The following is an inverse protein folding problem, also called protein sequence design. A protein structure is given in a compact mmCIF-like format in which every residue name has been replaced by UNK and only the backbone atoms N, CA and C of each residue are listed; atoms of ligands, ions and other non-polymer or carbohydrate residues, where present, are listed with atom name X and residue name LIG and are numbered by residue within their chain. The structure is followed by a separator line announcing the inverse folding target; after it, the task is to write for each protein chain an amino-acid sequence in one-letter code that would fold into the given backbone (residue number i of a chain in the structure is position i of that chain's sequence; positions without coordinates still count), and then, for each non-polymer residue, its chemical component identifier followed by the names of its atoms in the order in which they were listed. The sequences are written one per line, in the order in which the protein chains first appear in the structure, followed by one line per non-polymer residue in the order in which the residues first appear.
data_IF_960139624598
#
_entry.id   IF_960139624598
#
_cell.length_a   1.000
_cell.length_b   1.000
_cell.length_c   1.000
_cell.angle_alpha   90.00
_cell.angle_beta   90.00
_cell.angle_gamma   90.00
#
_symmetry.space_group_name_H-M   'P 1'
#
loop_
_entity.id
_entity.type
_entity.pdbx_description
1 polymer ?
#
# COMPACT_ATOMS: atom_id res chain seq x y z
N UNK A 1 -12.57 -12.53 -24.32
CA UNK A 1 -13.28 -12.00 -22.66
C UNK A 1 -12.83 -10.90 -22.18
N UNK A 2 -13.55 -9.93 -22.03
CA UNK A 2 -13.45 -8.84 -21.07
C UNK A 2 -12.53 -8.67 -20.18
N UNK A 3 -11.71 -8.21 -19.51
CA UNK A 3 -10.85 -7.99 -18.47
C UNK A 3 -12.60 -8.05 -17.15
N UNK A 4 -13.94 -7.17 -16.79
CA UNK A 4 -14.41 -7.76 -15.96
C UNK A 4 -14.87 -8.35 -16.10
N UNK A 5 -15.37 -9.58 -17.28
CA UNK A 5 -15.27 -10.73 -16.67
C UNK A 5 -14.98 -11.75 -16.46
N UNK A 6 -13.62 -11.34 -16.43
CA UNK A 6 -12.62 -12.59 -15.79
C UNK A 6 -12.52 -12.35 -14.41
N UNK A 7 -12.22 -11.35 -13.69
CA UNK A 7 -12.40 -10.39 -12.92
C UNK A 7 -13.78 -11.10 -11.83
N UNK A 8 -14.54 -11.13 -12.09
CA UNK A 8 -16.13 -11.58 -12.02
C UNK A 8 -15.77 -13.27 -11.93
N UNK A 9 -15.11 -13.47 -12.47
CA UNK A 9 -15.02 -15.65 -13.00
C UNK A 9 -14.33 -16.29 -11.92
N UNK A 10 -12.66 -15.11 -11.48
CA UNK A 10 -11.82 -15.21 -10.57
C UNK A 10 -12.32 -14.81 -8.71
N UNK A 11 -13.43 -13.92 -8.91
CA UNK A 11 -14.00 -13.91 -7.23
C UNK A 11 -14.79 -14.91 -7.33
N UNK A 12 -15.63 -15.37 -8.26
CA UNK A 12 -16.29 -16.71 -8.01
C UNK A 12 -15.70 -18.12 -7.34
N UNK A 13 -14.58 -17.88 -7.98
CA UNK A 13 -13.90 -18.79 -7.49
C UNK A 13 -12.97 -19.28 -6.47
N UNK A 14 -12.82 -17.62 -5.91
CA UNK A 14 -12.00 -17.65 -4.34
C UNK A 14 -13.29 -17.58 -3.92
N UNK A 15 -14.50 -16.98 -3.67
CA UNK A 15 -15.09 -17.22 -2.93
C UNK A 15 -16.10 -18.89 -2.53
N UNK A 16 -16.48 -19.71 -3.36
CA UNK A 16 -16.56 -21.14 -3.73
C UNK A 16 -15.33 -21.84 -3.67
N UNK A 17 -14.63 -21.68 -3.26
CA UNK A 17 -13.44 -22.71 -2.91
C UNK A 17 -12.68 -22.28 -1.46
N UNK A 18 -13.05 -21.41 -1.14
CA UNK A 18 -12.53 -21.27 0.65
C UNK A 18 -11.38 -20.63 0.34
N UNK A 19 -11.21 -19.33 -0.44
CA UNK A 19 -9.70 -18.74 -0.45
C UNK A 19 -10.56 -17.73 0.49
N UNK A 20 -10.99 -16.84 0.46
CA UNK A 20 -12.09 -15.52 0.86
C UNK A 20 -13.26 -15.47 0.84
N UNK A 21 -13.54 -14.40 1.54
CA UNK A 21 -15.12 -14.53 2.15
C UNK A 21 -15.31 -13.21 2.43
N UNK A 22 -16.15 -12.43 2.01
CA UNK A 22 -16.51 -11.01 2.57
C UNK A 22 -16.90 -11.05 4.28
N UNK A 23 -16.69 -9.95 5.02
CA UNK A 23 -16.38 -10.48 6.50
C UNK A 23 -17.79 -10.00 6.89
N UNK A 24 -18.25 -11.10 7.95
CA UNK A 24 -19.38 -10.77 8.44
C UNK A 24 -20.60 -10.79 7.87
N UNK A 25 -20.52 -11.39 6.36
CA UNK A 25 -21.73 -11.65 5.70
C UNK A 25 -22.56 -11.82 5.85
N UNK A 26 -23.22 -12.82 7.18
CA UNK A 26 -24.35 -13.23 7.50
C UNK A 26 -25.03 -11.96 8.50
N UNK A 27 -24.23 -10.49 8.26
CA UNK A 27 -25.08 -9.94 8.97
C UNK A 27 -24.93 -8.77 7.94
N UNK A 28 -24.85 -8.57 6.54
CA UNK A 28 -24.80 -8.08 5.81
C UNK A 28 -23.27 -7.02 5.68
N UNK A 29 -21.97 -7.49 6.27
CA UNK A 29 -21.18 -7.62 5.35
C UNK A 29 -20.38 -6.11 5.72
N UNK A 30 -19.06 -5.78 5.95
CA UNK A 30 -18.49 -4.63 6.31
C UNK A 30 -17.52 -4.21 4.86
N UNK A 31 -17.87 -3.06 4.04
CA UNK A 31 -16.99 -2.93 2.89
C UNK A 31 -15.57 -2.77 3.14
N UNK A 32 -14.76 -3.58 2.06
CA UNK A 32 -13.24 -3.28 2.25
C UNK A 32 -12.90 -4.38 3.37
N UNK A 33 -13.51 -5.25 4.54
CA UNK A 33 -13.10 -6.34 5.36
C UNK A 33 -13.28 -7.86 4.74
N UNK A 34 -12.13 -8.45 4.56
CA UNK A 34 -12.61 -9.93 4.40
C UNK A 34 -11.94 -10.80 5.28
N UNK A 35 -12.39 -12.27 4.96
CA UNK A 35 -11.89 -13.35 5.85
C UNK A 35 -11.09 -14.24 4.60
N UNK A 36 -9.86 -15.11 4.94
CA UNK A 36 -9.20 -15.84 4.62
C UNK A 36 -9.77 -17.07 4.70
N UNK A 37 -10.24 -17.95 3.96
CA UNK A 37 -10.82 -19.38 3.84
C UNK A 37 -9.48 -20.11 4.21
N UNK A 38 -10.04 -21.84 4.23
CA UNK A 38 -8.52 -22.64 4.43
C UNK A 38 -7.43 -22.59 3.57
N UNK A 39 -8.05 -22.39 2.22
CA UNK A 39 -6.68 -22.58 1.24
C UNK A 39 -6.28 -20.90 1.43
N UNK A 40 -6.76 -19.89 1.07
CA UNK A 40 -6.39 -18.51 1.40
C UNK A 40 -5.40 -18.10 2.47
N UNK A 41 -5.85 -18.84 3.08
CA UNK A 41 -4.82 -18.83 4.90
C UNK A 41 -3.83 -19.62 4.40
N UNK A 42 -3.59 -20.54 3.89
CA UNK A 42 -2.37 -21.40 3.47
C UNK A 42 -1.73 -20.23 2.30
N UNK A 43 -2.27 -19.87 1.25
CA UNK A 43 -1.62 -19.45 0.34
C UNK A 43 -1.19 -18.04 0.80
N UNK A 44 -1.66 -17.36 1.75
CA UNK A 44 -0.84 -16.30 1.85
C UNK A 44 0.22 -16.36 3.19
N UNK A 45 0.02 -17.50 3.61
CA UNK A 45 1.27 -17.79 4.41
C UNK A 45 2.09 -18.36 3.62
N UNK A 46 1.91 -18.99 2.98
CA UNK A 46 2.89 -19.47 1.90
C UNK A 46 3.92 -18.40 0.95
N UNK A 47 3.03 -17.04 0.57
CA UNK A 47 3.29 -16.21 -0.04
C UNK A 47 4.02 -15.21 1.14
N UNK A 48 3.89 -15.01 2.26
CA UNK A 48 4.85 -14.39 3.43
C UNK A 48 6.18 -15.53 3.83
N UNK A 49 5.92 -16.72 3.57
CA UNK A 49 7.27 -17.23 3.74
C UNK A 49 8.43 -17.29 2.90
N UNK A 50 7.49 -17.22 1.19
CA UNK A 50 8.79 -16.90 0.42
C UNK A 50 8.69 -15.22 0.68
N UNK A 51 8.57 -14.85 0.71
CA UNK A 51 9.17 -13.49 1.07
C UNK A 51 10.11 -13.05 1.91
N UNK A 52 9.59 -13.95 3.41
CA UNK A 52 10.80 -14.01 4.56
C UNK A 52 12.02 -14.71 3.96
N UNK A 53 11.84 -16.05 3.17
CA UNK A 53 13.27 -16.37 2.64
C UNK A 53 14.00 -15.60 2.14
N UNK A 54 13.30 -15.24 0.64
CA UNK A 54 14.28 -14.10 0.36
C UNK A 54 14.53 -12.85 0.55
N UNK A 55 14.28 -12.21 1.50
CA UNK A 55 14.50 -10.60 1.80
C UNK A 55 14.92 -10.87 3.41
N UNK A 56 14.56 -11.97 4.11
CA UNK A 56 14.80 -11.82 5.82
C UNK A 56 16.08 -12.99 5.75
N UNK A 57 15.72 -14.20 5.69
CA UNK A 57 16.38 -15.08 5.95
C UNK A 57 17.58 -15.36 5.01
N UNK A 58 17.55 -15.26 3.51
CA UNK A 58 18.64 -14.77 2.60
C UNK A 58 19.53 -13.75 2.84
N UNK A 59 19.30 -12.75 3.57
CA UNK A 59 19.80 -11.66 3.97
C UNK A 59 20.25 -11.57 5.34
N UNK A 60 21.36 -11.85 5.61
CA UNK A 60 22.29 -11.78 7.06
C UNK A 60 22.24 -10.50 7.69
N UNK A 61 21.94 -9.19 7.03
CA UNK A 61 21.76 -8.12 7.27
C UNK A 61 20.08 -7.58 7.98
N UNK A 62 19.27 -8.68 7.35
CA UNK A 62 17.80 -7.85 7.69
C UNK A 62 17.05 -8.85 8.58
N UNK A 63 16.43 -8.01 9.83
CA UNK A 63 16.17 -8.75 11.14
C UNK A 63 14.80 -8.60 11.15
N UNK A 64 13.97 -9.53 11.54
CA UNK A 64 12.55 -9.72 11.63
C UNK A 64 11.72 -8.80 13.04
N UNK A 65 10.99 -7.86 13.03
CA UNK A 65 10.37 -7.77 14.26
C UNK A 65 8.64 -8.01 14.15
N UNK A 66 8.30 -7.84 15.41
CA UNK A 66 6.62 -7.61 15.27
C UNK A 66 6.46 -6.62 16.32
N UNK A 67 5.67 -5.94 15.52
CA UNK A 67 5.47 -4.07 16.03
C UNK A 67 3.46 -4.27 16.86
N UNK A 68 3.43 -3.55 17.44
CA UNK A 68 2.18 -3.32 17.66
C UNK A 68 1.73 -2.36 16.59
N UNK A 69 -0.32 -3.21 16.63
CA UNK A 69 -0.82 -2.42 15.27
C UNK A 69 -1.69 -1.14 15.73
N UNK A 70 -1.83 -1.15 17.12
CA UNK A 70 -2.27 0.57 17.71
C UNK A 70 -1.37 0.91 18.39
N UNK A 71 -0.83 2.57 17.98
CA UNK A 71 -0.15 3.26 18.34
C UNK A 71 -0.12 4.80 18.75
N UNK A 72 -0.31 5.61 19.77
CA UNK A 72 -0.47 6.84 20.32
C UNK A 72 -0.69 7.74 19.28
N UNK A 73 -1.40 8.76 19.24
CA UNK A 73 -1.15 9.91 17.99
C UNK A 73 -0.31 10.74 17.57
N UNK A 74 0.29 10.94 18.51
CA UNK A 74 1.89 11.77 18.77
C UNK A 74 2.48 11.14 17.35
N UNK A 75 2.45 9.77 17.75
CA UNK A 75 3.81 8.96 16.38
C UNK A 75 3.06 9.59 15.07
N UNK A 76 1.68 9.01 14.52
CA UNK A 76 1.24 9.84 13.36
C UNK A 76 1.19 11.44 13.16
N UNK A 77 0.89 11.95 14.30
CA UNK A 77 1.82 13.62 14.12
C UNK A 77 3.24 13.96 14.11
N UNK A 78 3.96 13.31 14.80
CA UNK A 78 5.51 13.27 14.16
C UNK A 78 5.60 13.02 12.86
N UNK A 79 5.38 11.49 12.25
CA UNK A 79 5.48 11.40 10.84
C UNK A 79 4.52 12.11 9.98
N UNK A 80 3.56 12.99 10.55
CA UNK A 80 2.67 14.02 9.49
C UNK A 80 1.71 13.54 9.03
N UNK A 81 1.35 11.93 9.11
CA UNK A 81 -0.20 11.22 9.03
C UNK A 81 -1.14 11.83 9.12
N UNK A 82 -1.15 12.10 10.04
CA UNK A 82 -2.71 13.24 10.41
C UNK A 82 -2.76 14.38 9.81
N UNK A 83 -1.93 15.12 8.83
CA UNK A 83 -1.86 15.97 8.23
C UNK A 83 -2.23 15.63 6.56
N UNK A 84 -1.51 14.54 6.29
CA UNK A 84 -1.65 14.22 4.52
C UNK A 84 -1.67 13.29 4.04
N UNK A 85 -2.55 12.31 5.11
CA UNK A 85 -3.09 11.37 4.81
C UNK A 85 -4.47 10.96 5.22
N UNK A 86 -4.68 12.26 3.67
CA UNK A 86 -6.12 12.40 3.77
C UNK A 86 -6.32 11.96 1.80
N UNK A 87 -8.11 11.78 2.03
CA UNK A 87 -8.81 11.86 0.89
C UNK A 87 -9.41 12.50 0.45
N UNK A 88 -9.65 12.90 -0.78
CA UNK A 88 -10.55 13.73 -1.18
C UNK A 88 -12.02 13.76 -0.97
N UNK A 89 -12.95 13.93 -0.21
CA UNK A 89 -14.63 13.23 -0.25
C UNK A 89 -15.50 14.12 -0.56
N UNK A 90 -16.54 13.40 -1.31
CA UNK A 90 -17.75 13.91 -0.81
C UNK A 90 -19.03 13.15 -0.56
N UNK A 91 -19.58 13.95 -0.04
CA UNK A 91 -21.07 12.79 0.59
C UNK A 91 -22.75 13.18 -0.16
N UNK A 92 -23.43 12.29 -0.56
CA UNK A 92 -24.54 12.56 -0.78
C UNK A 92 -25.30 13.37 0.21
N UNK A 93 -25.97 14.11 -0.30
CA UNK A 93 -26.56 14.99 0.86
C UNK A 93 -28.06 13.88 1.06
N UNK A 94 -28.69 13.23 0.28
CA UNK A 94 -29.78 13.03 0.56
C UNK A 94 -30.04 11.33 1.38
N UNK A 95 -28.86 10.49 1.20
CA UNK A 95 -28.34 9.16 1.54
C UNK A 95 -27.26 8.57 2.63
N UNK A 96 -26.32 10.04 2.95
CA UNK A 96 -25.09 9.90 3.00
C UNK A 96 -24.01 9.08 2.71
N UNK A 97 -24.11 8.67 1.89
CA UNK A 97 -23.45 7.90 0.69
C UNK A 97 -21.49 8.37 0.26
N UNK A 98 -20.77 8.44 1.33
CA UNK A 98 -19.29 8.68 0.79
C UNK A 98 -18.91 7.93 -0.74
N UNK A 99 -18.00 8.92 -1.15
CA UNK A 99 -17.36 8.62 -2.74
C UNK A 99 -15.83 9.39 -2.62
N UNK A 100 -14.97 9.04 -3.06
CA UNK A 100 -13.61 9.56 -3.19
C UNK A 100 -14.06 10.49 -4.67
N UNK A 101 -13.70 11.84 -4.45
CA UNK A 101 -14.35 13.03 -5.25
C UNK A 101 -13.73 13.02 -6.78
N UNK A 102 -12.41 12.38 -6.86
CA UNK A 102 -11.29 12.22 -7.62
C UNK A 102 -11.77 11.25 -8.55
N UNK A 103 -12.50 9.92 -7.95
CA UNK A 103 -12.45 8.43 -8.66
C UNK A 103 -14.29 8.79 -9.35
N UNK A 104 -15.22 9.52 -8.23
CA UNK A 104 -16.58 9.48 -8.68
C UNK A 104 -16.48 11.20 -10.24
N UNK A 105 -15.49 11.54 -10.36
CA UNK A 105 -15.04 12.41 -11.57
C UNK A 105 -14.17 11.34 -12.85
N UNK A 106 -13.47 10.66 -12.75
CA UNK A 106 -12.95 9.20 -13.40
C UNK A 106 -14.25 8.73 -13.98
N UNK A 107 -14.95 8.23 -12.83
CA UNK A 107 -16.12 7.32 -13.34
C UNK A 107 -16.61 7.45 -14.36
N UNK A 108 -17.15 8.89 -13.95
CA UNK A 108 -18.17 9.91 -14.87
C UNK A 108 -17.81 10.17 -16.23
N UNK A 109 -16.32 11.39 -16.04
CA UNK A 109 -15.63 11.80 -17.30
C UNK A 109 -14.77 10.97 -18.10
N UNK A 110 -14.04 10.00 -17.28
CA UNK A 110 -13.29 9.48 -17.75
C UNK A 110 -11.87 10.35 -17.31
N UNK A 111 -11.96 11.31 -16.95
CA UNK A 111 -10.15 12.36 -16.62
C UNK A 111 -10.16 11.96 -15.33
N UNK A 112 -8.60 11.74 -15.06
CA UNK A 112 -7.68 11.50 -14.34
C UNK A 112 -7.67 12.86 -13.61
N UNK A 113 -8.21 13.18 -12.09
CA UNK A 113 -8.60 14.45 -11.37
C UNK A 113 -7.71 13.97 -9.55
N UNK A 114 -6.79 13.10 -9.84
CA UNK A 114 -5.73 12.35 -8.92
C UNK A 114 -4.84 14.08 -8.52
N UNK A 115 -4.68 13.73 -7.36
CA UNK A 115 -4.24 15.28 -6.72
C UNK A 115 -4.88 16.57 -7.04
N UNK A 116 -6.08 16.96 -8.01
CA UNK A 116 -6.78 18.13 -8.05
C UNK A 116 -6.78 19.07 -6.56
N UNK A 117 -6.90 20.50 -6.53
CA UNK A 117 -7.52 21.27 -5.38
C UNK A 117 -9.24 20.78 -5.56
N UNK A 118 -9.24 20.97 -3.86
CA UNK A 118 -10.68 20.67 -4.17
C UNK A 118 -11.48 21.87 -4.34
N UNK A 119 -11.23 22.86 -4.58
CA UNK A 119 -12.20 23.87 -5.39
C UNK A 119 -12.50 23.05 -7.11
N UNK A 120 -11.15 22.48 -7.58
CA UNK A 120 -11.02 22.19 -8.60
C UNK A 120 -11.76 20.84 -8.95
N UNK A 121 -11.95 20.02 -8.05
CA UNK A 121 -12.76 18.62 -7.77
C UNK A 121 -14.45 19.48 -8.20
N UNK A 122 -14.36 20.11 -7.13
CA UNK A 122 -15.98 20.74 -7.01
C UNK A 122 -16.66 21.18 -8.27
N UNK A 123 -16.03 22.07 -8.90
CA UNK A 123 -15.94 22.57 -10.22
C UNK A 123 -16.08 21.80 -11.30
N UNK A 124 -15.59 20.50 -11.09
CA UNK A 124 -15.72 19.58 -12.42
C UNK A 124 -16.66 18.97 -11.99
N UNK A 125 -17.30 18.43 -10.29
CA UNK A 125 -18.32 17.84 -10.18
C UNK A 125 -19.78 18.86 -10.48
N UNK A 126 -19.99 20.19 -10.72
CA UNK A 126 -20.69 21.02 -11.33
C UNK A 126 -21.09 21.04 -12.32
N UNK A 127 -20.01 20.98 -13.11
CA UNK A 127 -19.84 20.87 -14.76
C UNK A 127 -20.35 20.16 -15.47
N UNK A 128 -20.46 19.14 -14.75
CA UNK A 128 -20.53 17.67 -15.46
C UNK A 128 -21.71 16.83 -14.72
N UNK A 129 -22.60 18.16 -13.55
CA UNK A 129 -24.05 17.73 -12.79
C UNK A 129 -23.35 16.38 -12.76
N UNK A 130 -22.63 15.62 -11.72
CA UNK A 130 -22.16 14.38 -11.18
C UNK A 130 -23.33 13.85 -9.67
N UNK A 131 -23.80 13.00 -9.84
CA UNK A 131 -24.57 12.95 -9.08
C UNK A 131 -24.41 11.31 -8.19
N UNK A 132 -24.93 11.03 -6.80
CA UNK A 132 -24.33 10.52 -6.40
C UNK A 132 -24.80 8.78 -7.07
N UNK A 133 -24.00 8.39 -7.36
CA UNK A 133 -23.95 6.89 -7.86
C UNK A 133 -25.14 5.52 -7.31
N UNK A 134 -25.62 5.81 -6.26
CA UNK A 134 -26.29 5.05 -5.74
C UNK A 134 -27.98 5.57 -5.52
N UNK A 135 -28.42 6.49 -5.67
CA UNK A 135 -29.26 7.53 -5.03
C UNK A 135 -30.14 8.81 -5.72
N UNK A 136 -28.96 9.05 -7.21
CA UNK A 136 -28.97 10.11 -8.13
C UNK A 136 -28.95 11.61 -7.10
N UNK A 137 -29.29 11.26 -5.77
CA UNK A 137 -29.35 12.93 -5.33
C UNK A 137 -27.97 13.66 -5.35
N UNK A 138 -27.95 15.09 -4.79
CA UNK A 138 -26.86 15.76 -4.78
C UNK A 138 -25.78 15.72 -4.17
N UNK A 139 -24.51 15.82 -4.64
CA UNK A 139 -23.45 15.71 -3.51
C UNK A 139 -23.05 16.85 -2.50
N UNK A 140 -22.38 16.98 -1.74
CA UNK A 140 -22.08 18.19 -1.14
C UNK A 140 -20.56 18.29 -1.53
N UNK A 141 -20.14 19.25 -1.23
CA UNK A 141 -18.44 19.71 -1.44
C UNK A 141 -17.61 19.09 -1.03
N UNK A 142 -16.57 19.07 -1.72
CA UNK A 142 -15.04 17.86 -1.26
C UNK A 142 -14.58 18.61 -0.27
N UNK A 143 -14.40 17.66 1.02
CA UNK A 143 -13.35 18.13 2.02
C UNK A 143 -12.60 17.22 2.30
N UNK A 144 -11.38 17.25 2.75
CA UNK A 144 -10.47 16.47 3.12
C UNK A 144 -11.34 14.93 4.27
N UNK A 145 -10.29 13.84 4.35
CA UNK A 145 -10.65 12.87 5.35
C UNK A 145 -9.49 11.95 5.64
N UNK A 146 -9.08 12.17 6.69
CA UNK A 146 -8.23 11.66 7.18
C UNK A 146 -8.83 10.03 7.13
N UNK A 147 -7.30 9.02 6.44
CA UNK A 147 -7.70 7.63 6.26
C UNK A 147 -7.48 6.98 7.75
N UNK A 148 -7.05 7.49 8.85
CA UNK A 148 -6.67 6.53 10.00
C UNK A 148 -8.02 6.42 10.70
N UNK A 149 -7.73 4.98 11.22
CA UNK A 149 -9.37 4.49 12.40
C UNK A 149 -8.58 4.69 13.78
N UNK A 150 -9.33 6.01 14.15
CA UNK A 150 -8.92 6.38 15.05
C UNK A 150 -9.69 5.44 16.48
N UNK A 151 -8.87 5.54 17.49
CA UNK A 151 -9.48 4.75 18.84
C UNK A 151 -8.98 5.60 19.68
N UNK A 152 -9.65 4.98 21.12
CA UNK A 152 -9.56 5.27 22.28
C UNK A 152 -8.84 4.38 23.59
N UNK A 153 -7.64 5.09 23.77
CA UNK A 153 -7.10 3.49 25.03
C UNK A 153 -7.44 4.01 26.37
N UNK A 154 -8.01 3.35 26.73
CA UNK A 154 -8.53 3.13 28.53
C UNK A 154 -9.90 3.86 28.70
N UNK A 155 -10.52 3.03 29.35
CA UNK A 155 -12.25 3.25 30.05
C UNK A 155 -12.21 4.70 30.21
N UNK A 156 -12.18 5.97 30.83
CA UNK A 156 -11.95 6.87 31.59
C UNK A 156 -11.39 7.91 31.02
N UNK A 157 -11.19 9.12 30.42
CA UNK A 157 -10.12 10.09 29.92
C UNK A 157 -9.21 9.28 28.85
N UNK A 158 -9.49 8.66 27.84
CA UNK A 158 -8.87 7.39 27.14
C UNK A 158 -7.63 8.59 26.45
N UNK A 159 -6.35 8.29 26.11
CA UNK A 159 -5.39 8.14 24.99
C UNK A 159 -5.80 8.31 23.82
N UNK A 160 -6.24 9.23 22.77
CA UNK A 160 -6.13 8.85 21.58
C UNK A 160 -5.27 7.85 20.69
N UNK A 161 -5.27 6.77 20.23
CA UNK A 161 -4.59 6.15 19.53
C UNK A 161 -5.14 6.13 18.24
N UNK A 162 -4.36 5.43 17.49
CA UNK A 162 -4.85 5.28 15.89
C UNK A 162 -4.18 3.83 15.37
N UNK A 163 -5.23 2.90 14.60
CA UNK A 163 -4.98 1.94 13.97
C UNK A 163 -3.65 2.09 12.93
N UNK A 164 -2.37 1.35 12.81
CA UNK A 164 -1.03 1.68 11.82
C UNK A 164 -2.12 1.72 10.40
N UNK A 165 -1.66 2.72 9.80
CA UNK A 165 -1.59 2.54 8.24
C UNK A 165 -0.97 2.33 7.57
N UNK A 166 0.14 1.74 8.04
CA UNK A 166 1.77 1.16 7.53
C UNK A 166 2.47 0.66 8.71
N UNK A 167 3.58 -0.16 8.27
CA UNK A 167 4.25 -0.81 9.24
C UNK A 167 5.67 -0.27 9.76
N UNK A 168 6.19 0.62 8.80
CA UNK A 168 7.51 1.10 8.59
C UNK A 168 7.78 2.17 10.38
N UNK A 169 6.59 2.93 10.64
CA UNK A 169 6.52 3.73 11.88
C UNK A 169 6.95 2.67 13.40
N UNK A 170 7.09 1.69 13.57
CA UNK A 170 7.31 0.60 14.75
C UNK A 170 8.09 0.59 14.66
N UNK A 171 8.99 0.54 13.39
CA UNK A 171 10.72 0.41 12.90
C UNK A 171 11.19 1.25 13.58
N UNK A 172 11.24 2.64 13.10
CA UNK A 172 11.73 4.13 13.25
C UNK A 172 11.57 4.31 14.63
N UNK A 173 10.29 4.08 15.00
CA UNK A 173 10.58 5.00 16.96
C UNK A 173 11.12 3.46 17.64
N UNK A 174 11.64 2.62 17.23
CA UNK A 174 12.83 1.74 17.64
C UNK A 174 13.90 1.48 17.57
N UNK A 175 14.13 2.52 16.29
CA UNK A 175 15.44 2.72 15.90
C UNK A 175 16.82 2.64 16.83
N UNK A 176 16.37 3.29 17.74
CA UNK A 176 18.17 3.46 18.55
C UNK A 176 17.82 2.19 19.30
N UNK A 177 17.36 1.20 19.60
CA UNK A 177 17.00 0.24 20.32
C UNK A 177 17.93 -1.26 19.64
N UNK A 178 16.81 -1.17 17.95
CA UNK A 178 17.48 -1.94 17.22
C UNK A 178 18.91 -2.04 16.33
N UNK A 179 19.41 -1.02 16.31
CA UNK A 179 21.02 -0.03 16.34
C UNK A 179 21.67 -0.50 17.11
N UNK A 180 21.25 -0.66 18.43
CA UNK A 180 22.13 -1.18 19.74
C UNK A 180 22.17 -2.81 19.44
N UNK A 181 21.41 -3.76 19.05
CA UNK A 181 21.41 -4.95 19.11
C UNK A 181 22.27 -5.27 17.45
N UNK A 182 22.43 -4.22 16.54
CA UNK A 182 23.24 -4.61 15.62
C UNK A 182 24.99 -3.78 16.32
N UNK A 183 24.96 -3.62 17.04
CA UNK A 183 26.28 -3.04 17.62
C UNK A 183 26.89 -1.35 17.24
N UNK A 184 25.33 -0.74 16.96
CA UNK A 184 25.34 0.40 15.86
C UNK A 184 26.17 0.16 14.31
N UNK A 185 26.20 -0.52 13.91
CA UNK A 185 26.94 -1.02 12.37
C UNK A 185 26.11 -0.83 11.29
N UNK A 186 26.64 -0.35 10.33
CA UNK A 186 25.60 0.06 9.40
C UNK A 186 25.86 -0.98 8.21
N UNK A 187 25.61 -1.62 6.86
CA UNK A 187 24.55 -1.13 6.81
C UNK A 187 23.62 -2.23 7.42
N UNK A 188 22.21 -2.08 8.05
CA UNK A 188 21.39 -3.10 8.33
C UNK A 188 19.61 -2.96 8.15
N UNK A 189 19.02 -3.99 8.16
CA UNK A 189 17.68 -3.58 8.16
C UNK A 189 16.97 -4.69 8.70
N UNK A 190 15.24 -3.97 9.08
CA UNK A 190 14.70 -4.33 9.87
C UNK A 190 13.17 -4.44 9.04
N UNK A 191 13.12 -5.69 8.93
CA UNK A 191 11.83 -6.72 8.54
C UNK A 191 10.36 -6.44 9.49
N UNK A 192 9.23 -6.06 8.73
CA UNK A 192 8.07 -6.72 9.70
C UNK A 192 6.90 -7.04 8.81
N UNK A 193 6.27 -8.05 9.41
CA UNK A 193 5.15 -8.52 8.38
C UNK A 193 4.26 -8.07 9.50
N UNK A 194 2.76 -7.69 9.38
CA UNK A 194 1.85 -7.49 9.96
C UNK A 194 0.05 -6.57 8.92
N UNK A 195 -0.65 -6.37 9.91
CA UNK A 195 -2.12 -5.70 9.42
C UNK A 195 -1.31 -4.37 9.63
N UNK A 196 -2.33 -3.73 8.46
CA UNK A 196 -2.20 -2.56 8.08
C UNK A 196 -3.44 -1.75 7.87
N UNK A 197 -4.05 -0.66 8.24
CA UNK A 197 -5.35 -0.20 8.40
C UNK A 197 -5.44 1.18 7.64
N UNK A 198 -6.42 1.03 6.40
CA UNK A 198 -6.84 2.42 6.15
C UNK A 198 -8.39 2.46 5.67
N UNK A 199 -8.66 4.02 6.23
CA UNK A 199 -10.26 3.81 6.18
C UNK A 199 -10.57 4.30 5.53
N UNK A 200 -11.04 3.46 4.11
CA UNK A 200 -11.06 3.61 2.51
C UNK A 200 -12.17 4.19 2.08
N UNK A 201 -12.43 5.34 1.32
CA UNK A 201 -13.68 5.66 1.67
C UNK A 201 -14.89 4.74 0.68
N UNK A 202 -14.47 4.34 -0.76
CA UNK A 202 -15.10 3.48 -1.20
C UNK A 202 -14.01 2.49 -1.73
N UNK A 203 -14.08 1.16 -0.87
CA UNK A 203 -13.65 -0.23 -1.19
C UNK A 203 -13.76 -0.73 -2.48
N UNK A 204 -13.46 -1.08 -3.20
CA UNK A 204 -13.39 -1.47 -5.00
C UNK A 204 -12.40 -2.31 -5.47
N UNK A 205 -12.62 -3.20 -5.97
CA UNK A 205 -12.11 -4.18 -6.83
C UNK A 205 -11.58 -4.96 -6.09
N UNK A 206 -12.46 -6.12 -5.38
CA UNK A 206 -12.10 -7.09 -4.62
C UNK A 206 -10.90 -6.74 -3.70
N UNK A 207 -9.81 -7.71 -3.79
CA UNK A 207 -8.71 -7.24 -2.73
C UNK A 207 -7.52 -6.50 -2.72
N UNK A 208 -8.02 -5.55 -4.35
CA UNK A 208 -6.99 -4.32 -4.61
C UNK A 208 -7.01 -3.19 -3.71
N UNK A 209 -8.48 -2.86 -3.31
CA UNK A 209 -8.82 -1.46 -2.41
C UNK A 209 -9.16 -2.14 -0.97
N UNK A 210 -8.73 -2.58 -0.04
CA UNK A 210 -9.58 -2.87 1.65
C UNK A 210 -8.84 -2.20 2.59
N UNK A 211 -9.39 -1.81 3.76
CA UNK A 211 -9.20 -1.18 4.25
C UNK A 211 -8.47 -2.27 5.95
N UNK A 212 -8.36 -3.11 5.68
CA UNK A 212 -7.18 -4.28 6.85
C UNK A 212 -6.52 -4.87 5.39
N UNK A 213 -5.64 -5.01 5.56
CA UNK A 213 -4.21 -5.85 4.75
C UNK A 213 -3.49 -6.34 5.49
N UNK A 214 -2.82 -7.21 4.93
CA UNK A 214 -0.69 -7.17 5.30
C UNK A 214 -0.05 -6.71 4.63
N UNK A 215 1.04 -6.23 5.02
CA UNK A 215 1.73 -5.67 4.64
C UNK A 215 3.41 -6.09 5.05
N UNK A 216 3.90 -6.33 4.41
CA UNK A 216 5.68 -7.15 4.23
C UNK A 216 6.77 -6.11 4.22
N UNK A 217 7.07 -4.74 4.92
CA UNK A 217 7.90 -4.01 4.97
C UNK A 217 9.07 -4.35 5.50
N UNK A 218 10.50 -3.63 4.82
CA UNK A 218 11.87 -3.52 5.20
C UNK A 218 12.43 -1.93 5.41
N UNK A 219 12.90 -1.69 5.97
CA UNK A 219 13.43 -0.44 6.43
C UNK A 219 14.93 -1.18 6.57
N UNK A 220 15.91 -0.16 5.38
CA UNK A 220 17.19 -0.70 5.26
C UNK A 220 17.70 0.89 5.54
N UNK A 221 18.49 0.30 6.42
CA UNK A 221 19.35 1.74 7.46
C UNK A 221 20.95 1.59 6.97
N UNK A 222 21.46 2.15 6.18
CA UNK A 222 23.02 2.87 5.19
C UNK A 222 23.28 3.97 5.52
N UNK A 223 24.86 3.87 5.48
CA UNK A 223 25.32 5.13 5.26
C UNK A 223 25.57 5.94 3.98
N UNK A 224 24.49 6.93 4.17
CA UNK A 224 24.79 7.83 2.34
C UNK A 224 25.68 8.02 1.33
N UNK A 225 26.76 8.05 2.32
CA UNK A 225 28.35 7.74 1.80
C UNK A 225 28.85 7.03 1.01
N UNK A 226 27.90 5.13 1.48
CA UNK A 226 28.04 4.34 1.06
C UNK A 226 27.03 3.82 -0.37
N UNK A 227 26.31 4.52 -0.64
CA UNK A 227 25.03 4.26 -1.04
C UNK A 227 25.29 3.22 -2.20
N UNK A 228 26.39 3.25 -2.54
CA UNK A 228 26.92 2.37 -3.90
C UNK A 228 27.76 1.53 -3.93
N UNK A 229 27.89 0.56 -2.19
CA UNK A 229 28.68 -0.04 -2.24
C UNK A 229 27.76 -1.41 -1.30
N UNK A 230 27.36 -2.12 -1.74
CA UNK A 230 26.59 -2.78 -1.49
C UNK A 230 26.95 -4.49 -1.56
N UNK A 231 27.17 -4.91 -0.91
CA UNK A 231 27.96 -6.22 -0.38
C UNK A 231 27.75 -7.09 -2.03
N UNK A 232 26.03 -7.47 -1.82
CA UNK A 232 25.68 -8.60 -2.74
C UNK A 232 25.43 -8.00 -4.59
N UNK A 233 25.98 -6.59 -4.41
CA UNK A 233 25.35 -5.99 -6.04
C UNK A 233 25.86 -6.67 -7.37
N UNK A 234 27.40 -7.47 -6.97
CA UNK A 234 27.60 -8.57 -8.17
C UNK A 234 27.15 -9.79 -8.14
N UNK A 235 26.10 -9.89 -7.43
CA UNK A 235 24.86 -11.25 -7.41
C UNK A 235 23.53 -10.90 -8.36
N UNK A 236 23.25 -9.22 -8.51
CA UNK A 236 22.02 -9.01 -8.89
C UNK A 236 22.40 -7.91 -10.03
N UNK A 237 23.54 -7.56 -10.73
CA UNK A 237 23.97 -6.89 -11.28
C UNK A 237 23.28 -7.30 -12.90
N UNK A 238 23.34 -8.09 -13.07
CA UNK A 238 23.11 -8.46 -14.50
C UNK A 238 21.10 -9.22 -14.75
N UNK A 239 20.86 -9.16 -13.33
CA UNK A 239 19.11 -9.52 -13.24
C UNK A 239 18.46 -8.20 -13.88
N UNK A 240 17.66 -8.69 -14.84
CA UNK A 240 16.42 -7.84 -15.65
C UNK A 240 15.66 -7.35 -14.75
N UNK A 241 14.87 -5.78 -14.95
CA UNK A 241 13.75 -5.52 -14.17
C UNK A 241 13.08 -4.77 -15.09
N UNK A 242 11.81 -4.46 -14.95
CA UNK A 242 10.71 -3.78 -15.76
C UNK A 242 10.83 -2.31 -15.42
N UNK A 243 11.16 -1.52 -15.99
CA UNK A 243 10.94 0.27 -15.54
C UNK A 243 10.33 1.19 -16.34
N UNK A 244 9.55 1.50 -15.80
CA UNK A 244 8.64 3.50 -16.58
C UNK A 244 9.13 4.15 -15.08
N UNK A 245 10.11 4.85 -16.17
CA UNK A 245 10.68 6.17 -15.60
C UNK A 245 9.73 7.57 -15.46
N UNK A 246 9.67 8.38 -14.92
CA UNK A 246 9.45 9.62 -14.05
C UNK A 246 8.99 10.42 -16.22
N UNK A 247 10.57 10.21 -16.50
CA UNK A 247 10.11 11.32 -18.11
C UNK A 247 9.23 10.40 -19.18
N UNK A 248 9.22 9.01 -18.72
CA UNK A 248 8.41 8.29 -19.50
C UNK A 248 6.81 8.46 -19.27
N UNK A 249 6.59 8.30 -18.15
CA UNK A 249 5.27 8.86 -17.55
C UNK A 249 4.56 10.52 -18.15
N UNK A 250 5.57 11.11 -17.82
CA UNK A 250 5.05 12.49 -18.38
C UNK A 250 5.26 12.93 -19.57
N UNK A 251 5.63 11.66 -20.99
CA UNK A 251 4.97 12.06 -22.10
C UNK A 251 4.28 10.60 -22.61
N UNK A 252 3.41 10.49 -21.47
CA UNK A 252 2.27 9.46 -21.72
C UNK A 252 2.41 8.11 -21.92
N UNK A 253 4.07 7.77 -21.98
CA UNK A 253 4.28 6.13 -22.31
C UNK A 253 4.33 5.15 -21.02
N UNK A 254 3.38 4.35 -21.37
CA UNK A 254 3.09 3.42 -19.73
C UNK A 254 3.86 1.68 -20.28
N UNK A 255 4.71 1.71 -21.29
CA UNK A 255 4.96 0.66 -21.42
C UNK A 255 6.28 0.16 -21.01
N UNK A 256 6.65 -0.87 -20.13
CA UNK A 256 8.44 -0.68 -19.17
C UNK A 256 8.87 -0.92 -20.59
N UNK A 257 10.27 -0.52 -20.23
CA UNK A 257 11.38 -0.49 -20.49
C UNK A 257 12.44 -1.79 -19.41
N UNK A 258 12.89 -2.70 -20.15
CA UNK A 258 13.77 -3.87 -19.65
C UNK A 258 15.07 -3.20 -19.76
N UNK A 259 15.62 -3.23 -18.60
CA UNK A 259 17.13 -3.32 -18.79
C UNK A 259 18.05 -3.92 -17.51
N UNK A 260 18.45 -4.62 -17.45
CA UNK A 260 19.88 -5.21 -16.43
C UNK A 260 20.01 -4.16 -15.11
N UNK A 261 20.09 -4.44 -14.22
CA UNK A 261 20.33 -3.98 -12.87
C UNK A 261 21.23 -3.30 -12.92
N UNK A 262 22.65 -3.15 -13.72
CA UNK A 262 23.53 -2.53 -13.73
C UNK A 262 23.31 -1.17 -14.99
N UNK A 263 22.69 -1.29 -16.14
CA UNK A 263 22.35 -0.39 -16.92
C UNK A 263 21.13 -0.04 -16.23
N UNK A 264 20.13 -0.07 -15.54
CA UNK A 264 19.75 0.86 -14.69
C UNK A 264 20.11 1.60 -14.02
N UNK A 265 21.69 1.24 -13.14
CA UNK A 265 22.77 2.45 -12.47
C UNK A 265 23.04 3.07 -13.29
N UNK A 266 23.91 2.60 -14.67
CA UNK A 266 24.56 3.33 -15.29
C UNK A 266 23.91 4.35 -15.86
N UNK A 267 22.15 4.32 -15.83
CA UNK A 267 21.60 5.63 -17.18
C UNK A 267 20.80 5.88 -15.78
N UNK A 268 21.35 6.25 -14.67
CA UNK A 268 20.49 6.86 -13.27
C UNK A 268 19.07 6.41 -13.36
N UNK A 269 18.40 5.53 -13.82
CA UNK A 269 16.90 5.23 -13.60
C UNK A 269 16.72 4.42 -12.43
N UNK A 270 17.59 3.87 -11.51
CA UNK A 270 17.91 3.87 -10.33
C UNK A 270 18.86 4.55 -9.10
N UNK A 271 18.48 4.69 -8.46
CA UNK A 271 19.13 5.90 -7.81
C UNK A 271 20.41 5.19 -7.18
N UNK A 272 20.40 3.93 -6.68
CA UNK A 272 22.06 3.21 -6.06
C UNK A 272 21.67 1.69 -5.57
N UNK A 273 23.22 1.21 -5.32
CA UNK A 273 22.93 -0.46 -5.60
C UNK A 273 22.20 -0.84 -4.00
N UNK A 274 21.58 0.09 -3.30
CA UNK A 274 21.30 -0.71 -2.47
C UNK A 274 19.24 -0.80 -3.05
N UNK A 275 18.79 0.30 -3.27
CA UNK A 275 17.60 0.43 -4.26
C UNK A 275 17.22 -0.77 -4.95
N UNK A 276 18.71 -0.74 -6.26
CA UNK A 276 18.74 -1.48 -7.20
C UNK A 276 19.07 -3.05 -6.83
N UNK A 277 19.58 -3.76 -5.42
CA UNK A 277 19.41 -4.79 -4.50
C UNK A 277 17.93 -5.41 -4.88
N UNK A 278 16.98 -4.53 -3.48
CA UNK A 278 15.79 -4.77 -3.56
C UNK A 278 14.60 -4.81 -4.54
N UNK A 279 15.26 -4.06 -5.79
CA UNK A 279 14.51 -4.14 -7.25
C UNK A 279 14.35 -5.39 -7.82
N UNK A 280 16.08 -5.99 -7.65
CA UNK A 280 16.22 -7.20 -8.32
C UNK A 280 15.23 -8.17 -7.80
N UNK A 281 15.60 -8.34 -6.23
CA UNK A 281 14.79 -9.19 -5.41
C UNK A 281 13.59 -9.22 -5.72
N UNK A 282 12.54 -7.96 -5.56
CA UNK A 282 11.25 -7.99 -6.06
C UNK A 282 11.02 -8.54 -7.07
N UNK A 283 12.07 -8.65 -7.80
CA UNK A 283 11.40 -9.28 -9.24
C UNK A 283 11.50 -10.08 -9.35
N UNK A 284 12.60 -10.95 -9.08
CA UNK A 284 12.54 -12.18 -8.90
C UNK A 284 11.40 -13.07 -7.41
N UNK A 285 11.09 -12.72 -6.79
CA UNK A 285 10.06 -12.89 -6.31
C UNK A 285 8.64 -13.07 -6.40
N UNK A 286 8.28 -11.87 -7.57
CA UNK A 286 6.95 -11.87 -8.27
C UNK A 286 7.23 -12.90 -9.76
N UNK A 287 8.05 -12.61 -9.87
CA UNK A 287 8.71 -14.37 -11.39
C UNK A 287 8.18 -15.72 -10.62
N UNK A 288 8.96 -16.01 -9.18
CA UNK A 288 8.82 -16.97 -8.40
C UNK A 288 6.96 -17.53 -7.85
N UNK A 289 6.30 -16.06 -7.38
CA UNK A 289 4.93 -15.95 -7.88
C UNK A 289 3.75 -16.56 -8.81
N UNK A 290 4.92 -16.06 -10.17
CA UNK A 290 4.29 -16.27 -11.13
C UNK A 290 3.35 -15.27 -11.65
N UNK A 291 3.90 -13.93 -11.06
CA UNK A 291 3.13 -12.87 -12.09
C UNK A 291 3.80 -12.55 -13.29
N UNK A 292 3.80 -12.50 -14.33
CA UNK A 292 4.11 -12.55 -15.61
C UNK A 292 4.63 -11.57 -16.15
#
# INVERSE_FOLDING_TARGET
MTEERLMDKIIDVCLRRGFISPSAEIYGGAGGFYEYGPLGTLMIQKIIDLWRQIFVLDDDRVYEIAGSVLLPERVFQASGHLESFEDPLVQCVSCKSMFRADEIILDVTKKNAEGFPLEELDKIIAEHKIKCQKCQGELDKAKQFNLMFKAEIGSTGGTTAYLRPETAQNIFINFKRLAGFMRNKLPFGIAQVGSSFRNEISPRNFLLRVREFQQMEIEMFYDPEKENEHEHYDEVKDLEVNLVTREMQEKGWTKPLTVSIKEGLDKKFIPNQYMAFFMAMESEMLKALGVP
#
